data_IF_331189932558
#
_entry.id   IF_331189932558
#
_cell.length_a   1.000
_cell.length_b   1.000
_cell.length_c   1.000
_cell.angle_alpha   90.00
_cell.angle_beta   90.00
_cell.angle_gamma   90.00
#
_symmetry.space_group_name_H-M   'P 1'
#
loop_
_entity.id
_entity.type
_entity.pdbx_description
1 polymer ?
#
# COMPACT_ATOMS: atom_id res chain seq x y z
N UNK A 1 8.53 -21.14 -30.02
CA UNK A 1 9.72 -20.32 -29.27
C UNK A 1 9.20 -19.11 -29.08
N UNK A 2 8.84 -18.55 -27.70
CA UNK A 2 8.67 -17.42 -27.16
C UNK A 2 9.81 -16.14 -27.47
N UNK A 3 9.47 -14.82 -28.00
CA UNK A 3 10.91 -14.00 -27.81
C UNK A 3 10.04 -12.73 -26.55
N UNK A 4 10.99 -12.60 -25.73
CA UNK A 4 10.94 -12.03 -24.83
C UNK A 4 11.14 -10.52 -24.94
N UNK A 5 10.06 -9.20 -24.85
CA UNK A 5 10.51 -8.34 -24.72
C UNK A 5 10.79 -7.57 -23.28
N UNK A 6 12.06 -7.30 -23.16
CA UNK A 6 12.60 -6.15 -22.07
C UNK A 6 11.59 -4.71 -22.16
N UNK A 7 11.39 -4.16 -21.35
CA UNK A 7 10.91 -2.76 -21.03
C UNK A 7 12.34 -1.90 -21.68
N UNK A 8 12.41 -1.20 -22.04
CA UNK A 8 13.34 -0.74 -22.83
C UNK A 8 12.72 1.03 -21.46
N UNK A 9 14.10 1.24 -20.58
CA UNK A 9 14.29 2.51 -19.96
C UNK A 9 14.90 3.46 -20.90
N UNK A 10 13.76 4.73 -21.75
CA UNK A 10 14.58 5.58 -22.26
C UNK A 10 14.40 7.15 -20.89
N UNK A 11 15.79 7.37 -20.87
CA UNK A 11 16.57 8.48 -20.27
C UNK A 11 16.38 9.36 -21.30
N UNK A 12 15.27 10.39 -21.45
CA UNK A 12 15.08 11.46 -22.03
C UNK A 12 16.60 12.60 -21.26
N UNK A 13 17.04 13.00 -22.23
CA UNK A 13 17.73 14.29 -21.53
C UNK A 13 16.97 15.36 -21.93
N UNK A 14 16.84 16.34 -21.27
CA UNK A 14 15.42 17.23 -21.49
C UNK A 14 16.49 18.40 -22.78
N UNK A 15 17.65 18.48 -23.45
CA UNK A 15 18.10 19.31 -24.54
C UNK A 15 17.46 18.61 -25.67
N UNK A 16 17.24 16.98 -25.82
CA UNK A 16 16.65 16.36 -26.77
C UNK A 16 15.38 16.61 -26.81
N UNK A 17 14.43 16.62 -26.01
CA UNK A 17 12.90 16.55 -25.79
C UNK A 17 12.45 18.20 -26.52
N UNK A 18 13.25 19.02 -25.91
CA UNK A 18 13.09 20.72 -26.44
C UNK A 18 13.73 20.42 -27.44
N UNK A 19 14.67 20.01 -28.18
CA UNK A 19 14.63 20.03 -30.14
C UNK A 19 13.49 19.21 -30.52
N UNK A 20 13.13 18.26 -29.87
CA UNK A 20 11.72 17.69 -30.78
C UNK A 20 11.09 18.61 -30.64
N UNK A 21 10.41 18.70 -29.63
CA UNK A 21 9.66 20.47 -29.94
C UNK A 21 9.61 21.14 -30.40
N UNK A 22 10.70 21.77 -30.41
CA UNK A 22 10.91 23.43 -31.41
C UNK A 22 11.32 22.65 -32.94
N UNK A 23 11.16 21.52 -33.21
CA UNK A 23 11.18 20.98 -35.11
C UNK A 23 9.54 20.59 -35.11
N UNK A 24 8.92 20.02 -34.09
CA UNK A 24 7.58 19.65 -34.29
C UNK A 24 6.32 20.98 -34.70
N UNK A 25 6.68 22.10 -33.75
CA UNK A 25 6.07 23.24 -33.50
C UNK A 25 6.59 23.86 -35.22
N UNK A 26 7.70 24.00 -35.90
CA UNK A 26 7.95 24.47 -36.80
C UNK A 26 7.14 24.01 -37.99
N UNK A 27 6.82 22.50 -38.14
CA UNK A 27 6.12 21.43 -38.90
C UNK A 27 4.51 22.50 -39.22
N UNK A 28 3.89 22.16 -37.79
CA UNK A 28 3.05 22.70 -37.40
C UNK A 28 2.68 24.16 -38.26
N UNK A 29 3.37 24.74 -38.03
CA UNK A 29 3.33 26.25 -38.35
C UNK A 29 3.45 26.56 -39.77
N UNK A 30 4.34 25.58 -40.39
CA UNK A 30 4.92 25.98 -42.17
C UNK A 30 3.44 24.88 -42.80
N UNK A 31 2.82 23.91 -42.52
CA UNK A 31 1.43 23.61 -42.55
C UNK A 31 0.69 24.42 -42.76
N UNK A 32 0.40 25.12 -41.61
CA UNK A 32 -0.56 26.35 -41.38
C UNK A 32 -0.29 27.65 -42.64
N UNK A 33 0.88 27.86 -42.72
CA UNK A 33 1.07 28.94 -43.56
C UNK A 33 1.30 28.76 -44.84
N UNK A 34 1.33 27.50 -45.21
CA UNK A 34 1.32 26.98 -47.34
C UNK A 34 0.06 26.96 -47.69
N UNK A 35 -1.31 26.94 -46.61
CA UNK A 35 -2.88 27.22 -47.79
C UNK A 35 -2.91 25.25 -48.08
N UNK A 36 -2.12 25.08 -47.22
CA UNK A 36 -2.92 23.01 -47.67
C UNK A 36 -4.41 22.64 -47.12
N UNK A 37 -4.54 22.22 -47.41
CA UNK A 37 -6.52 21.92 -47.36
C UNK A 37 -6.34 20.98 -46.12
N UNK A 38 -7.13 21.61 -45.04
CA UNK A 38 -7.34 20.54 -43.96
C UNK A 38 -8.32 20.19 -43.56
N UNK A 39 -8.64 18.83 -43.95
CA UNK A 39 -9.45 18.15 -43.74
C UNK A 39 -10.10 18.25 -42.04
N UNK A 40 -12.06 18.42 -42.57
CA UNK A 40 -12.53 19.09 -41.24
C UNK A 40 -11.95 17.71 -40.26
N UNK A 41 -11.91 18.45 -39.08
CA UNK A 41 -10.96 18.00 -37.76
C UNK A 41 -12.61 17.34 -36.91
N UNK A 42 -12.72 16.14 -36.87
CA UNK A 42 -13.59 15.44 -35.61
C UNK A 42 -13.32 16.30 -34.67
N UNK A 43 -14.33 16.90 -34.06
CA UNK A 43 -14.13 17.79 -32.56
C UNK A 43 -13.87 16.88 -31.54
N UNK A 44 -12.79 16.86 -31.22
CA UNK A 44 -11.71 16.06 -30.25
C UNK A 44 -12.44 17.04 -29.10
N UNK A 45 -13.56 15.76 -28.11
CA UNK A 45 -13.91 15.89 -26.93
C UNK A 45 -12.27 16.66 -26.21
N UNK A 46 -12.61 17.83 -25.17
CA UNK A 46 -11.12 18.13 -24.75
C UNK A 46 -10.83 16.97 -23.46
N UNK A 47 -9.47 16.43 -23.93
CA UNK A 47 -9.32 16.07 -22.91
C UNK A 47 -9.36 16.41 -21.74
N UNK A 48 -10.05 15.16 -20.40
CA UNK A 48 -10.15 15.97 -19.11
C UNK A 48 -9.03 15.67 -18.80
N UNK A 49 -8.07 16.86 -18.57
CA UNK A 49 -6.67 16.71 -18.10
C UNK A 49 -7.34 16.30 -16.54
N UNK A 50 -6.59 15.11 -16.42
CA UNK A 50 -6.55 14.42 -14.95
C UNK A 50 -5.81 15.18 -14.09
N UNK A 51 -6.03 15.68 -13.27
CA UNK A 51 -5.04 16.30 -12.40
C UNK A 51 -3.92 15.64 -12.15
N UNK A 52 -2.75 16.18 -11.98
CA UNK A 52 -1.49 15.52 -11.37
C UNK A 52 -1.84 15.33 -10.09
N UNK A 53 -2.14 13.84 -9.60
CA UNK A 53 -2.55 13.09 -8.92
C UNK A 53 -1.19 13.46 -7.63
N UNK A 54 -1.26 14.88 -6.58
CA UNK A 54 0.07 14.85 -5.83
C UNK A 54 0.26 13.57 -4.64
N UNK A 55 1.26 13.26 -5.44
CA UNK A 55 1.87 11.82 -4.35
C UNK A 55 1.58 11.90 -2.88
N UNK A 56 0.75 11.89 -2.31
CA UNK A 56 0.64 11.92 -0.46
C UNK A 56 1.40 10.84 -0.30
N UNK A 57 2.64 11.47 0.52
CA UNK A 57 3.35 11.34 1.86
C UNK A 57 1.89 10.74 2.78
N UNK A 58 1.60 9.34 2.82
CA UNK A 58 1.06 8.79 4.12
C UNK A 58 1.85 8.16 4.96
N UNK A 59 3.17 8.32 5.51
CA UNK A 59 4.24 7.97 5.87
C UNK A 59 4.32 9.32 7.14
N UNK A 60 4.47 10.56 6.70
CA UNK A 60 4.13 11.53 7.07
C UNK A 60 2.62 12.40 8.09
N UNK A 61 1.70 11.41 7.49
CA UNK A 61 0.28 11.78 8.23
C UNK A 61 0.17 11.33 9.68
N UNK A 62 -0.93 11.88 10.38
CA UNK A 62 -1.35 11.44 11.98
C UNK A 62 -1.65 9.92 11.60
N UNK A 63 -2.28 9.60 12.28
CA UNK A 63 -3.24 8.18 12.31
C UNK A 63 -4.18 8.40 12.34
N UNK A 64 -4.89 9.71 12.76
CA UNK A 64 -6.37 10.03 12.38
C UNK A 64 -6.47 10.65 10.83
N UNK A 65 -5.38 11.06 10.27
CA UNK A 65 -5.63 11.70 9.09
C UNK A 65 -5.16 10.33 8.02
N UNK A 66 -4.53 9.30 8.67
CA UNK A 66 -4.41 8.15 8.04
C UNK A 66 -5.70 7.32 7.82
N UNK A 67 -6.24 6.89 8.88
CA UNK A 67 -7.68 6.48 9.72
C UNK A 67 -8.69 6.82 8.90
N UNK A 68 -9.13 8.08 8.88
CA UNK A 68 -9.82 9.19 8.13
C UNK A 68 -9.87 9.40 6.63
N UNK A 69 -8.82 8.39 6.01
CA UNK A 69 -8.91 8.54 4.82
C UNK A 69 -9.50 7.00 3.85
N UNK A 70 -10.23 7.43 2.48
CA UNK A 70 -10.10 6.04 1.75
C UNK A 70 -9.11 5.92 0.33
N UNK A 71 -8.14 6.39 0.49
CA UNK A 71 -7.37 6.24 -0.42
C UNK A 71 -6.56 5.28 -0.44
N UNK A 72 -6.67 4.11 -1.54
CA UNK A 72 -5.85 3.08 -1.35
C UNK A 72 -4.40 3.00 -0.79
N UNK A 73 -3.53 3.58 -1.33
CA UNK A 73 -2.37 3.86 -0.24
C UNK A 73 -2.86 4.29 0.91
N UNK A 74 -3.53 4.97 1.43
CA UNK A 74 -3.55 4.94 2.76
C UNK A 74 -3.83 3.52 3.56
N UNK A 75 -4.98 2.51 3.02
CA UNK A 75 -5.10 1.67 3.07
C UNK A 75 -3.64 0.71 3.32
N UNK A 76 -2.47 0.75 2.30
CA UNK A 76 -1.64 0.34 3.08
C UNK A 76 -0.79 0.66 4.07
N UNK A 77 -0.85 2.16 4.07
CA UNK A 77 -0.40 2.51 5.50
C UNK A 77 -1.03 2.20 6.84
N UNK A 78 -2.49 2.09 6.91
CA UNK A 78 -3.05 1.41 7.73
C UNK A 78 -2.48 -0.10 8.29
N UNK A 79 -1.90 -0.79 7.37
CA UNK A 79 -1.59 -2.57 7.29
C UNK A 79 -0.40 -2.34 8.02
N UNK A 80 0.48 -1.44 7.11
CA UNK A 80 1.94 -1.15 7.75
C UNK A 80 1.69 -0.48 9.44
N UNK A 81 1.15 -0.09 9.61
CA UNK A 81 1.23 0.89 11.21
C UNK A 81 0.48 -0.35 11.71
N UNK A 82 -0.52 -0.66 11.48
CA UNK A 82 -0.64 -2.15 12.68
C UNK A 82 0.35 -2.98 12.47
N UNK A 83 1.30 -3.58 11.70
CA UNK A 83 2.19 -4.87 11.75
C UNK A 83 2.91 -4.29 12.75
N UNK A 84 3.68 -2.71 12.57
CA UNK A 84 4.61 -1.92 13.61
C UNK A 84 4.35 -2.15 15.27
N UNK A 85 2.80 -2.04 15.11
CA UNK A 85 2.12 -2.03 16.22
C UNK A 85 2.21 -3.56 17.26
N UNK A 86 1.86 -4.34 16.44
CA UNK A 86 1.65 -6.15 16.59
C UNK A 86 3.06 -6.01 17.19
N UNK A 87 4.09 -5.59 16.01
CA UNK A 87 5.82 -5.81 16.32
C UNK A 87 6.26 -5.36 17.60
N UNK A 88 5.74 -3.61 17.97
CA UNK A 88 6.58 -3.18 19.22
C UNK A 88 5.72 -3.72 20.50
N UNK A 89 4.79 -3.69 20.44
CA UNK A 89 3.85 -4.91 21.46
C UNK A 89 4.25 -5.82 21.61
N UNK A 90 4.95 -6.75 21.24
CA UNK A 90 5.37 -8.44 21.06
C UNK A 90 6.91 -8.11 21.80
N UNK A 91 7.76 -7.42 21.10
CA UNK A 91 9.00 -6.57 21.38
C UNK A 91 8.95 -5.92 23.07
N UNK A 92 7.78 -5.27 23.29
CA UNK A 92 8.31 -4.35 24.41
C UNK A 92 7.09 -4.70 25.41
N UNK A 93 6.00 -4.74 25.53
CA UNK A 93 4.79 -4.95 26.11
C UNK A 93 4.37 -6.15 26.84
N UNK A 94 4.40 -7.38 25.72
CA UNK A 94 4.40 -8.62 26.19
C UNK A 94 5.27 -9.49 26.80
N UNK A 95 4.78 -9.62 28.15
CA UNK A 95 5.88 -10.61 28.78
C UNK A 95 5.57 -12.01 29.15
N UNK A 96 4.49 -12.88 29.21
CA UNK A 96 4.31 -14.10 28.73
C UNK A 96 3.86 -14.63 27.40
N UNK A 97 4.44 -16.01 27.15
CA UNK A 97 4.03 -16.63 26.32
C UNK A 97 2.17 -16.35 25.42
N UNK A 98 1.60 -16.13 26.43
CA UNK A 98 0.10 -16.08 26.38
C UNK A 98 -0.31 -14.70 26.41
N UNK A 99 0.66 -13.67 26.03
CA UNK A 99 0.13 -12.04 25.99
C UNK A 99 0.75 -11.67 24.82
N UNK A 100 1.25 -12.58 23.47
CA UNK A 100 2.02 -12.23 22.91
C UNK A 100 0.66 -12.09 21.39
N UNK A 101 0.54 -11.59 20.36
CA UNK A 101 -0.49 -11.56 18.99
C UNK A 101 0.74 -12.21 18.37
N UNK A 102 0.28 -13.20 17.44
CA UNK A 102 0.66 -13.15 16.24
C UNK A 102 0.30 -12.78 15.11
N UNK A 103 1.51 -12.32 14.12
CA UNK A 103 0.95 -11.20 12.68
C UNK A 103 -0.03 -12.46 12.00
N UNK A 104 -1.22 -11.99 11.97
CA UNK A 104 -2.24 -12.94 11.18
C UNK A 104 -2.96 -12.18 10.58
N UNK A 105 -3.80 -12.56 9.10
CA UNK A 105 -4.77 -11.96 8.42
C UNK A 105 -6.23 -11.02 9.24
N UNK A 106 -6.17 -12.00 10.23
CA UNK A 106 -7.24 -11.63 11.22
C UNK A 106 -6.76 -10.26 11.67
N UNK A 107 -5.65 -10.76 12.71
CA UNK A 107 -5.40 -9.11 13.35
C UNK A 107 -4.87 -8.27 12.91
N UNK A 108 -4.30 -8.26 12.20
CA UNK A 108 -4.20 -6.85 10.53
C UNK A 108 -5.45 -6.69 10.44
N UNK A 109 -6.51 -6.93 10.02
CA UNK A 109 -8.26 -7.07 9.50
C UNK A 109 -8.17 -6.24 11.11
N UNK A 110 -8.38 -6.75 11.73
CA UNK A 110 -9.18 -5.95 13.25
C UNK A 110 -8.30 -4.93 13.63
N UNK A 111 -7.28 -4.47 13.39
CA UNK A 111 -6.23 -3.27 13.81
C UNK A 111 -6.40 -2.44 12.36
N UNK A 112 -6.23 -2.44 11.30
CA UNK A 112 -6.78 -1.66 10.01
C UNK A 112 -7.91 -1.05 9.59
N UNK A 113 -8.70 -2.35 10.05
CA UNK A 113 -10.22 -2.31 9.17
C UNK A 113 -9.95 -2.35 7.64
N UNK A 114 -8.66 -3.06 6.80
CA UNK A 114 -8.88 -3.26 5.77
C UNK A 114 -9.27 -4.58 5.43
N UNK A 115 -9.58 -4.63 4.07
CA UNK A 115 -10.47 -5.82 3.42
C UNK A 115 -9.22 -6.87 3.94
N UNK A 116 -9.60 -8.44 3.73
CA UNK A 116 -8.81 -8.99 4.25
C UNK A 116 -7.97 -9.84 3.22
N UNK A 117 -8.39 -9.44 1.54
CA UNK A 117 -7.32 -9.55 0.25
C UNK A 117 -6.65 -8.75 0.14
N UNK A 118 -6.73 -7.40 0.37
CA UNK A 118 -5.50 -6.19 0.25
C UNK A 118 -4.55 -6.29 1.22
N UNK A 119 -5.07 -6.97 2.70
CA UNK A 119 -4.04 -7.61 4.03
C UNK A 119 -3.35 -8.88 3.33
N UNK A 120 -3.87 -10.04 2.87
CA UNK A 120 -3.30 -11.21 2.15
C UNK A 120 -2.30 -10.40 1.35
N UNK A 121 -2.77 -10.02 0.31
CA UNK A 121 -1.58 -9.47 -0.89
C UNK A 121 -0.45 -8.53 0.04
N UNK A 122 -0.81 -7.86 1.01
CA UNK A 122 0.65 -7.29 1.62
C UNK A 122 0.81 -8.15 2.58
N UNK A 123 0.63 -9.44 3.01
CA UNK A 123 1.42 -10.12 3.80
C UNK A 123 2.33 -10.94 3.06
N UNK A 124 1.94 -11.48 1.55
CA UNK A 124 2.70 -11.93 0.88
C UNK A 124 3.90 -11.42 0.51
N UNK A 125 3.92 -9.56 0.05
CA UNK A 125 4.76 -9.25 -0.20
C UNK A 125 5.65 -8.75 1.48
N UNK A 126 5.36 -9.31 2.14
CA UNK A 126 6.43 -9.12 3.44
C UNK A 126 6.39 -10.32 4.22
N UNK A 127 6.05 -11.20 3.49
CA UNK A 127 6.45 -12.91 3.90
C UNK A 127 7.46 -13.57 5.10
N UNK A 128 8.35 -12.67 4.42
CA UNK A 128 10.18 -13.15 5.43
C UNK A 128 10.05 -12.73 6.56
N UNK A 129 9.76 -11.20 6.91
CA UNK A 129 9.68 -10.41 8.01
C UNK A 129 8.43 -11.16 8.86
N UNK A 130 6.97 -11.33 8.50
CA UNK A 130 6.16 -12.02 9.14
C UNK A 130 6.50 -13.40 10.07
N UNK A 131 7.25 -14.03 8.79
CA UNK A 131 7.85 -15.24 9.22
C UNK A 131 8.59 -15.07 10.05
N UNK A 132 9.94 -14.57 10.19
CA UNK A 132 10.50 -14.44 11.14
C UNK A 132 10.56 -13.74 12.55
N UNK A 133 9.23 -12.44 12.79
CA UNK A 133 8.93 -11.85 13.72
C UNK A 133 8.02 -13.45 14.49
N UNK A 134 7.31 -14.07 13.67
CA UNK A 134 5.93 -15.01 14.75
C UNK A 134 7.20 -15.88 14.76
N UNK A 135 8.08 -16.51 14.19
CA UNK A 135 9.10 -17.40 14.36
C UNK A 135 10.15 -17.31 15.78
N UNK A 136 10.28 -16.01 16.01
CA UNK A 136 11.08 -15.18 17.01
C UNK A 136 10.20 -15.57 18.51
N UNK A 137 9.19 -15.65 18.44
CA UNK A 137 8.45 -15.87 19.18
C UNK A 137 7.40 -17.29 19.50
N UNK A 138 8.32 -18.06 18.69
CA UNK A 138 6.97 -19.33 18.44
C UNK A 138 5.70 -19.61 18.33
N UNK A 139 5.39 -18.00 17.78
CA UNK A 139 3.87 -18.28 17.43
C UNK A 139 3.30 -18.53 15.79
N UNK A 140 4.63 -19.20 15.05
CA UNK A 140 3.87 -20.01 14.20
C UNK A 140 2.92 -20.73 13.71
N UNK A 141 2.11 -21.97 12.77
CA UNK A 141 1.92 -22.57 12.72
C UNK A 141 2.52 -23.75 12.69
N UNK A 142 3.04 -24.67 13.62
CA UNK A 142 4.01 -25.85 13.99
C UNK A 142 3.90 -26.88 12.66
N UNK A 143 2.19 -27.04 11.74
CA UNK A 143 2.29 -27.76 10.88
C UNK A 143 2.77 -27.40 9.31
N UNK A 144 2.88 -25.50 9.22
CA UNK A 144 3.00 -24.94 7.90
C UNK A 144 3.54 -24.00 8.27
N UNK A 145 4.68 -23.86 8.67
CA UNK A 145 5.57 -22.34 9.31
C UNK A 145 5.67 -21.38 8.51
N UNK A 146 6.06 -22.15 7.11
CA UNK A 146 6.40 -21.16 5.83
C UNK A 146 5.13 -20.85 4.97
N UNK A 147 4.20 -20.54 6.05
CA UNK A 147 2.86 -19.88 5.44
C UNK A 147 2.14 -19.02 6.11
N UNK A 148 2.23 -17.80 6.62
CA UNK A 148 1.99 -16.29 7.54
C UNK A 148 0.56 -16.94 7.43
N UNK A 149 -0.35 -17.33 6.04
CA UNK A 149 -2.07 -17.18 6.25
C UNK A 149 -2.40 -18.53 7.27
N UNK A 150 -1.27 -19.42 7.30
CA UNK A 150 -1.94 -20.37 8.31
C UNK A 150 -1.92 -20.31 9.55
N UNK A 151 -1.35 -18.84 10.13
CA UNK A 151 -1.01 -18.78 11.41
C UNK A 151 -3.06 -18.34 12.01
N UNK A 152 -2.32 -18.52 13.28
CA UNK A 152 -4.11 -18.10 14.16
C UNK A 152 -3.54 -17.59 15.50
N UNK A 153 -4.31 -16.69 15.89
CA UNK A 153 -4.45 -16.61 17.39
C UNK A 153 -5.37 -17.41 17.92
N UNK A 154 -4.85 -17.85 18.86
CA UNK A 154 -5.81 -19.54 19.79
C UNK A 154 -5.89 -18.14 21.01
N UNK A 155 -6.63 -17.54 21.75
CA UNK A 155 -6.48 -17.10 22.78
C UNK A 155 -7.89 -16.30 23.21
N UNK A 156 -8.54 -16.34 24.50
CA UNK A 156 -9.86 -15.49 24.71
C UNK A 156 -9.17 -14.02 24.98
N UNK A 157 -7.81 -13.66 25.25
CA UNK A 157 -7.69 -12.11 25.14
C UNK A 157 -7.48 -11.35 24.16
N UNK A 158 -7.45 -12.29 23.07
CA UNK A 158 -6.65 -11.60 21.80
C UNK A 158 -7.67 -9.90 21.28
N UNK A 159 -8.67 -10.13 22.02
CA UNK A 159 -9.41 -8.31 21.88
C UNK A 159 -9.03 -7.63 22.81
N UNK A 160 -8.81 -7.96 23.99
CA UNK A 160 -8.50 -7.47 24.94
C UNK A 160 -6.57 -6.74 24.68
N UNK A 161 -5.83 -7.91 23.80
CA UNK A 161 -4.89 -7.42 22.88
C UNK A 161 -4.48 -6.42 22.11
N UNK A 162 -5.46 -6.98 21.23
CA UNK A 162 -5.99 -5.60 19.90
C UNK A 162 -6.52 -4.79 20.79
N UNK A 163 -7.33 -3.96 21.23
CA UNK A 163 -7.45 -2.98 22.28
C UNK A 163 -6.33 -2.40 23.01
N UNK A 164 -5.23 -2.57 23.44
CA UNK A 164 -4.45 -2.33 24.16
C UNK A 164 -3.18 -1.78 23.24
N UNK A 165 -3.05 -2.35 22.29
CA UNK A 165 -2.14 -2.26 20.90
C UNK A 165 -2.41 -0.83 20.12
N UNK A 166 -4.10 -1.24 19.97
CA UNK A 166 -4.81 0.01 19.20
C UNK A 166 -4.88 1.24 20.41
N UNK A 167 -5.06 1.58 21.58
CA UNK A 167 -4.70 2.88 22.63
C UNK A 167 -3.29 3.08 22.48
N UNK A 168 -2.33 1.78 22.96
CA UNK A 168 -0.65 2.49 22.79
C UNK A 168 -0.14 2.83 21.90
N UNK A 169 -0.83 2.55 20.56
CA UNK A 169 0.44 2.14 19.46
C UNK A 169 0.03 2.89 18.04
N UNK A 170 -1.57 3.33 18.31
CA UNK A 170 -2.70 3.50 16.77
C UNK A 170 -3.56 4.54 17.15
N UNK A 171 -3.31 5.09 18.55
CA UNK A 171 -3.64 6.13 18.69
C UNK A 171 -5.05 6.23 19.01
N UNK A 172 -5.81 5.24 19.36
CA UNK A 172 -7.12 4.86 19.23
C UNK A 172 -7.61 4.54 17.71
N UNK A 173 -7.28 4.51 16.93
CA UNK A 173 -7.86 4.52 15.09
C UNK A 173 -8.73 3.57 14.83
N UNK A 174 -7.45 2.47 15.17
CA UNK A 174 -8.02 1.31 14.30
C UNK A 174 -8.28 0.41 15.16
N UNK A 175 -8.23 -0.26 16.40
CA UNK A 175 -9.30 -1.26 16.83
C UNK A 175 -10.71 -1.21 17.26
N UNK A 176 -11.70 -0.85 17.18
CA UNK A 176 -12.76 -1.12 18.16
C UNK A 176 -13.57 -2.01 18.61
N UNK A 177 -13.64 -2.36 19.71
CA UNK A 177 -14.17 -3.34 20.97
C UNK A 177 -16.15 -3.22 20.50
N UNK A 178 -16.51 -4.22 19.87
CA UNK A 178 -17.74 -4.43 19.54
C UNK A 178 -18.29 -4.31 18.48
N UNK A 179 -17.22 -4.71 17.36
CA UNK A 179 -18.23 -4.90 15.87
C UNK A 179 -18.59 -6.24 16.11
N UNK A 180 -19.71 -6.40 16.44
CA UNK A 180 -20.85 -7.14 16.52
C UNK A 180 -21.31 -7.15 15.21
#
# INVERSE_FOLDING_TARGET
>A
MSATHLPQTVTLNITELDSWLEKKVIEVVNKVTHGGAIAPATTATPAKVTPIKEEIDWQAKTDAEVWGSKATLAAVEKIRRSYQAICLYNDTVATGEGDRLAVTNQALRDLSGCNGLVIRDWIEQHKDEIISHNAKFGMENKKDPSNPASYANKGKDTDKILLLINEEFLSGEGFKSGRN
#
